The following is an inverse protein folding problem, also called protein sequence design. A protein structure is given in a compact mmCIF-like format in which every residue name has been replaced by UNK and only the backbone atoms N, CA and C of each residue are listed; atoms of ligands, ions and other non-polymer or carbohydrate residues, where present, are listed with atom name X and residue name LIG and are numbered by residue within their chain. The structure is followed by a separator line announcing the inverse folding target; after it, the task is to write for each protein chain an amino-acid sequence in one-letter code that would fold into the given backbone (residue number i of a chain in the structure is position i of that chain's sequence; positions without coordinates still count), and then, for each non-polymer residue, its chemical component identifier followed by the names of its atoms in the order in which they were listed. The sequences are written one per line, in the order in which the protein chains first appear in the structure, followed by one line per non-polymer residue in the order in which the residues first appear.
data_IF_017497193487
#
_entry.id   IF_017497193487
#
_cell.length_a   1.000
_cell.length_b   1.000
_cell.length_c   1.000
_cell.angle_alpha   90.00
_cell.angle_beta   90.00
_cell.angle_gamma   90.00
#
_symmetry.space_group_name_H-M   'P 1'
#
loop_
_entity.id
_entity.type
_entity.pdbx_description
1 polymer ?
#
# COMPACT_ATOMS: atom_id res chain seq x y z
N UNK A 1 -24.28 -8.68 -8.83
CA UNK A 1 -21.94 -10.05 -9.22
C UNK A 1 -21.49 -8.61 -9.13
N UNK A 2 -20.47 -8.94 -7.95
CA UNK A 2 -19.34 -7.99 -7.67
C UNK A 2 -18.14 -7.91 -8.43
N UNK A 3 -18.10 -7.54 -9.11
CA UNK A 3 -17.25 -7.77 -10.93
C UNK A 3 -15.89 -7.49 -10.32
N UNK A 4 -14.59 -8.22 -11.41
CA UNK A 4 -13.87 -8.65 -10.86
C UNK A 4 -12.44 -7.36 -11.45
N UNK A 5 -13.61 -6.36 -11.36
CA UNK A 5 -12.56 -5.00 -11.54
C UNK A 5 -12.39 -4.14 -10.62
N UNK A 6 -12.15 -4.67 -9.43
CA UNK A 6 -12.27 -3.88 -8.18
C UNK A 6 -11.16 -3.68 -7.65
N UNK A 7 -10.10 -4.41 -7.58
CA UNK A 7 -8.26 -4.60 -6.88
C UNK A 7 -7.83 -3.58 -7.48
N UNK A 8 -7.65 -3.60 -9.05
CA UNK A 8 -7.05 -3.03 -9.70
C UNK A 8 -7.27 -1.09 -9.79
N UNK A 9 -8.69 -0.80 -9.71
CA UNK A 9 -9.44 0.52 -9.39
C UNK A 9 -8.79 0.82 -8.03
N UNK A 10 -9.41 -0.18 -7.33
CA UNK A 10 -8.70 0.60 -5.52
C UNK A 10 -7.45 0.67 -5.44
N UNK A 11 -6.43 -0.06 -6.53
CA UNK A 11 -4.87 0.25 -6.19
C UNK A 11 -4.46 1.72 -7.09
N UNK A 12 -5.18 1.89 -8.10
CA UNK A 12 -5.24 3.19 -9.15
C UNK A 12 -5.68 4.42 -8.26
N UNK A 13 -6.44 4.11 -7.12
CA UNK A 13 -7.21 5.13 -6.82
C UNK A 13 -6.59 5.57 -5.63
N UNK A 14 -5.97 4.61 -4.49
CA UNK A 14 -4.63 4.46 -3.79
C UNK A 14 -3.57 5.03 -4.47
N UNK A 15 -2.96 4.64 -5.36
CA UNK A 15 -1.98 5.69 -6.15
C UNK A 15 -2.72 7.22 -6.31
N UNK A 16 -2.97 7.46 -6.70
CA UNK A 16 -3.61 8.16 -7.00
C UNK A 16 -3.67 9.62 -5.81
N UNK A 17 -4.33 9.06 -4.65
CA UNK A 17 -4.23 9.52 -3.16
C UNK A 17 -3.31 10.03 -2.68
N UNK A 18 -2.16 8.66 -2.68
CA UNK A 18 -1.29 8.89 -2.16
C UNK A 18 -0.34 9.84 -3.14
N UNK A 19 -0.04 9.89 -4.42
CA UNK A 19 0.32 11.27 -5.19
C UNK A 19 0.18 12.57 -4.86
N UNK A 20 -1.47 12.96 -4.28
CA UNK A 20 -2.03 13.99 -3.81
C UNK A 20 -1.61 14.17 -2.40
N UNK A 21 -1.56 13.24 -1.46
CA UNK A 21 -1.15 13.69 -0.02
C UNK A 21 0.23 13.76 -0.13
N UNK A 22 1.19 13.31 -0.93
CA UNK A 22 2.47 13.38 -1.04
C UNK A 22 2.90 13.74 -2.33
N UNK A 23 3.26 14.95 -2.19
CA UNK A 23 3.22 15.59 -4.44
C UNK A 23 4.43 15.00 -5.18
N UNK A 24 5.80 15.36 -3.74
CA UNK A 24 7.00 14.76 -3.96
C UNK A 24 7.05 13.68 -3.90
N UNK A 25 8.48 13.25 -4.74
CA UNK A 25 8.54 12.02 -4.49
C UNK A 25 10.00 11.99 -4.12
N UNK A 26 10.66 11.41 -3.30
CA UNK A 26 12.21 11.67 -2.87
C UNK A 26 13.30 11.52 -3.91
N UNK A 27 14.47 12.15 -4.31
CA UNK A 27 15.19 12.18 -5.45
C UNK A 27 15.89 10.34 -5.20
N UNK A 28 16.44 10.57 -4.16
CA UNK A 28 16.84 9.54 -3.63
C UNK A 28 16.79 7.92 -3.52
N UNK A 29 16.81 6.88 -4.92
CA UNK A 29 16.07 5.71 -5.39
C UNK A 29 16.37 4.84 -4.11
N UNK A 30 16.88 4.81 -3.33
CA UNK A 30 16.95 4.29 -1.48
C UNK A 30 15.81 4.83 -0.41
N UNK A 31 15.54 6.02 -1.01
CA UNK A 31 14.24 6.42 0.02
C UNK A 31 13.07 6.32 -0.90
N UNK A 32 12.87 6.23 -1.82
CA UNK A 32 11.80 5.67 -2.65
C UNK A 32 11.40 3.96 -2.76
N UNK A 33 12.58 3.77 -2.30
CA UNK A 33 12.59 1.90 -1.97
C UNK A 33 11.98 1.43 -0.61
N UNK A 34 12.44 2.72 0.68
CA UNK A 34 12.05 2.74 1.76
C UNK A 34 10.41 3.36 2.28
N UNK A 35 10.41 3.94 1.09
CA UNK A 35 8.13 4.12 1.23
C UNK A 35 7.68 2.85 1.00
N UNK A 36 8.26 1.74 -0.44
CA UNK A 36 7.28 0.86 -0.43
C UNK A 36 7.79 -0.58 0.74
N UNK A 37 9.02 -0.23 1.65
CA UNK A 37 9.10 -1.17 2.41
C UNK A 37 8.07 -0.67 3.97
N UNK A 38 7.94 0.70 4.02
CA UNK A 38 7.14 1.11 5.00
C UNK A 38 6.04 0.25 5.24
N UNK A 39 5.02 0.59 3.54
CA UNK A 39 3.90 0.29 3.53
C UNK A 39 3.63 -1.79 3.87
N UNK A 40 4.69 -2.22 3.09
CA UNK A 40 4.83 -3.93 2.88
C UNK A 40 5.07 -3.55 4.72
N UNK A 41 5.64 -3.00 5.69
CA UNK A 41 5.82 -3.45 7.06
C UNK A 41 4.66 -3.40 7.58
N UNK A 42 3.66 -2.43 7.17
CA UNK A 42 2.25 -2.32 7.83
C UNK A 42 1.46 -3.48 7.51
N UNK A 43 1.72 -4.13 6.26
CA UNK A 43 0.60 -4.73 5.82
C UNK A 43 1.42 -6.22 6.92
N UNK A 44 2.56 -6.38 6.96
CA UNK A 44 3.28 -7.48 7.93
C UNK A 44 2.40 -7.17 9.60
N UNK A 45 2.47 -5.73 9.41
CA UNK A 45 1.93 -5.85 10.98
C UNK A 45 0.76 -5.99 11.25
N UNK A 46 -0.41 -5.82 10.30
CA UNK A 46 -1.63 -6.29 10.41
C UNK A 46 -1.81 -7.68 10.38
N UNK A 47 -1.47 -8.15 9.66
CA UNK A 47 -0.85 -9.88 9.11
C UNK A 47 -0.79 -10.19 10.71
N UNK A 48 0.44 -9.93 11.69
CA UNK A 48 0.74 -10.52 12.86
C UNK A 48 -0.71 -10.24 13.81
N UNK A 49 -0.84 -9.25 13.58
CA UNK A 49 -2.03 -8.45 14.70
C UNK A 49 -2.82 -9.53 14.30
N UNK A 50 -3.62 -9.88 13.07
CA UNK A 50 -4.66 -10.47 12.61
C UNK A 50 -4.45 -12.33 13.23
N UNK A 51 -3.18 -13.00 13.09
CA UNK A 51 -2.75 -13.54 13.51
C UNK A 51 -2.37 -14.16 15.44
N UNK A 52 -1.67 -12.78 15.61
CA UNK A 52 -1.54 -13.64 17.50
C UNK A 52 -2.09 -12.75 18.39
N UNK A 53 -2.74 -11.11 18.08
CA UNK A 53 -3.87 -10.63 19.08
C UNK A 53 -5.02 -10.56 18.05
N UNK A 54 -5.53 -11.70 18.01
CA UNK A 54 -7.06 -11.22 17.05
C UNK A 54 -8.21 -10.50 18.08
N UNK A 55 -8.91 -10.06 17.77
CA UNK A 55 -10.04 -9.54 18.21
C UNK A 55 -9.19 -8.54 19.08
N UNK A 56 -8.32 -7.91 19.74
CA UNK A 56 -7.98 -7.21 20.59
C UNK A 56 -8.46 -5.96 20.08
N UNK A 57 -8.06 -5.58 18.70
CA UNK A 57 -8.24 -3.83 18.81
C UNK A 57 -9.39 -3.89 17.59
N UNK A 58 -10.38 -4.97 16.85
CA UNK A 58 -11.29 -4.55 15.63
C UNK A 58 -11.59 -6.19 15.59
N UNK A 59 -12.88 -6.06 15.42
CA UNK A 59 -14.12 -7.20 14.60
C UNK A 59 -12.99 -8.30 13.40
N UNK A 60 -13.31 -9.14 13.50
CA UNK A 60 -12.78 -9.89 12.35
C UNK A 60 -12.70 -9.32 11.08
N UNK A 61 -13.83 -8.54 10.88
CA UNK A 61 -14.37 -7.61 9.26
C UNK A 61 -12.92 -6.20 9.24
N UNK A 62 -13.05 -5.93 10.50
CA UNK A 62 -12.01 -4.45 10.73
C UNK A 62 -10.88 -4.91 10.58
N UNK A 63 -10.12 -6.28 10.95
CA UNK A 63 -8.85 -6.96 11.04
C UNK A 63 -8.55 -7.48 9.72
N UNK A 64 -9.99 -7.69 8.11
CA UNK A 64 -9.52 -8.06 7.02
C UNK A 64 -9.51 -6.66 6.03
N UNK A 65 -10.22 -5.47 6.77
CA UNK A 65 -10.63 -4.68 6.11
C UNK A 65 -8.61 -3.76 6.23
N UNK A 66 -8.28 -4.18 7.11
CA UNK A 66 -6.73 -3.70 7.54
C UNK A 66 -5.72 -4.12 6.42
N UNK A 67 -5.43 -5.58 6.98
CA UNK A 67 -4.83 -6.02 6.31
C UNK A 67 -5.20 -6.10 4.30
N UNK A 68 -6.26 -5.77 3.86
CA UNK A 68 -6.75 -5.34 3.00
C UNK A 68 -6.28 -3.94 2.27
N UNK A 69 -6.11 -3.08 3.08
CA UNK A 69 -6.21 -1.44 3.05
C UNK A 69 -4.55 -1.79 3.11
N UNK A 70 -3.61 -1.91 4.04
CA UNK A 70 -2.36 -2.15 3.63
C UNK A 70 -1.67 -2.49 2.28
N UNK A 71 -2.14 -3.92 2.18
CA UNK A 71 -2.29 -4.23 0.88
C UNK A 71 -2.44 -3.65 -0.44
N UNK A 72 -3.52 -3.38 -0.61
CA UNK A 72 -3.82 -1.67 -1.38
C UNK A 72 -2.51 -0.79 -1.54
N UNK A 73 -2.28 -0.45 -0.52
CA UNK A 73 -1.66 0.62 -0.13
C UNK A 73 0.26 0.03 -0.99
N UNK A 74 0.33 -1.17 -0.29
CA UNK A 74 1.68 -1.31 -0.72
C UNK A 74 1.76 -1.75 -2.26
N UNK A 75 0.99 -2.11 -3.19
CA UNK A 75 0.62 -2.79 -4.36
C UNK A 75 1.08 -0.53 -5.12
N UNK A 76 0.25 0.43 -4.39
CA UNK A 76 0.08 1.60 -4.77
C UNK A 76 1.75 2.12 -4.86
N UNK A 77 2.05 1.83 -3.70
CA UNK A 77 3.90 2.13 -4.02
C UNK A 77 4.94 1.76 -4.05
N UNK A 78 4.33 0.24 -4.87
CA UNK A 78 5.35 -0.16 -6.31
C UNK A 78 5.03 0.34 -6.92
N UNK A 79 4.10 0.68 -7.87
CA UNK A 79 3.43 1.29 -8.90
C UNK A 79 4.46 3.23 -8.87
N UNK A 80 3.82 3.38 -7.92
CA UNK A 80 4.52 4.67 -7.89
C UNK A 80 5.62 4.62 -7.92
N UNK A 81 6.78 3.69 -7.56
CA UNK A 81 8.27 3.13 -7.56
C UNK A 81 8.71 3.03 -9.04
N UNK A 82 8.15 2.07 -9.57
CA UNK A 82 7.91 1.88 -10.89
C UNK A 82 7.91 2.96 -11.65
N UNK A 83 6.49 4.19 -11.83
CA UNK A 83 6.42 5.12 -12.33
C UNK A 83 7.93 6.12 -12.80
N UNK A 84 8.65 6.61 -11.34
CA UNK A 84 9.36 7.15 -11.09
C UNK A 84 10.94 6.80 -11.89
N UNK A 85 10.95 5.28 -11.58
CA UNK A 85 12.12 4.79 -12.16
C UNK A 85 12.16 5.12 -14.00
N UNK A 86 10.98 4.63 -14.39
CA UNK A 86 11.43 4.52 -15.55
C UNK A 86 10.97 5.75 -16.33
N UNK A 87 10.48 6.96 -15.60
CA UNK A 87 10.58 8.75 -15.76
C UNK A 87 12.18 9.01 -15.80
N UNK A 88 13.19 8.44 -14.91
CA UNK A 88 14.25 8.45 -14.43
C UNK A 88 15.01 7.94 -15.80
N UNK A 89 15.82 8.76 -16.81
CA UNK A 89 17.05 8.10 -16.84
C UNK A 89 18.18 7.99 -16.37
N UNK A 90 17.83 7.07 -15.58
CA UNK A 90 19.34 6.32 -15.04
C UNK A 90 20.58 6.35 -15.42
#
# INVERSE_FOLDING_TARGET
MRGNNTIITDILLELRAAKRKQPTWPDHIVARAAMVAEEAGELLRASLQYKYEPLLFLDNEGMRAEMRKEAIQTAAMCLRFIEALDKDKL
#
